data_IF_384490622831
#
_entry.id   IF_384490622831
#
_cell.length_a   1.000
_cell.length_b   1.000
_cell.length_c   1.000
_cell.angle_alpha   90.00
_cell.angle_beta   90.00
_cell.angle_gamma   90.00
#
_symmetry.space_group_name_H-M   'P 1'
#
loop_
_entity.id
_entity.type
_entity.pdbx_description
1 polymer ?
#
# COMPACT_ATOMS: atom_id res chain seq x y z
N UNK A 1 -75.88 33.15 44.50
CA UNK A 1 -75.88 33.67 45.80
C UNK A 1 -74.79 32.84 46.59
N UNK A 2 -73.93 32.47 46.71
CA UNK A 2 -72.98 32.89 47.59
C UNK A 2 -72.91 32.35 49.10
N UNK A 3 -71.48 32.25 49.26
CA UNK A 3 -70.99 30.77 49.70
C UNK A 3 -70.62 31.64 51.51
N UNK A 4 -70.29 29.96 52.48
CA UNK A 4 -70.14 30.31 53.69
C UNK A 4 -69.91 28.88 53.91
N UNK A 5 -69.30 28.32 54.86
CA UNK A 5 -67.68 28.56 55.61
C UNK A 5 -66.64 27.50 54.70
N UNK A 6 -65.60 27.28 55.20
CA UNK A 6 -64.96 27.40 55.87
C UNK A 6 -63.16 28.02 56.02
N UNK A 7 -62.52 28.54 56.84
CA UNK A 7 -61.17 29.09 57.03
C UNK A 7 -60.39 27.84 57.68
N UNK A 8 -59.88 26.91 56.74
CA UNK A 8 -59.09 26.33 57.44
C UNK A 8 -57.76 26.89 58.26
N UNK A 9 -57.51 26.63 59.19
CA UNK A 9 -56.03 26.70 59.79
C UNK A 9 -54.53 26.16 59.13
N UNK A 10 -53.89 26.52 58.93
CA UNK A 10 -53.01 25.41 58.62
C UNK A 10 -51.37 25.74 59.41
N UNK A 11 -51.37 25.06 60.00
CA UNK A 11 -49.71 25.38 60.96
C UNK A 11 -48.29 25.46 60.10
N UNK A 12 -47.75 26.37 60.26
CA UNK A 12 -46.40 26.80 59.67
C UNK A 12 -45.50 25.19 60.04
N UNK A 13 -44.70 25.02 59.02
CA UNK A 13 -43.89 23.71 58.86
C UNK A 13 -42.54 24.26 59.13
N UNK A 14 -42.09 23.18 60.81
CA UNK A 14 -40.41 23.53 61.11
C UNK A 14 -39.74 22.73 59.94
N UNK A 15 -39.49 23.83 59.92
CA UNK A 15 -37.73 23.63 58.79
C UNK A 15 -36.44 23.17 59.13
N UNK A 16 -36.69 21.70 58.80
CA UNK A 16 -35.40 21.13 59.01
C UNK A 16 -34.05 21.19 57.67
N UNK A 17 -33.03 22.13 57.98
CA UNK A 17 -32.08 22.31 57.36
C UNK A 17 -30.75 20.83 56.76
N UNK A 18 -31.13 21.02 55.61
CA UNK A 18 -30.53 19.71 54.74
C UNK A 18 -28.76 19.52 54.97
N UNK A 19 -28.53 18.29 55.82
CA UNK A 19 -27.20 17.62 55.84
C UNK A 19 -26.29 17.87 54.41
N UNK A 20 -25.90 18.55 54.40
CA UNK A 20 -24.89 18.62 52.93
C UNK A 20 -24.07 17.38 53.21
N UNK A 21 -24.08 16.25 52.85
CA UNK A 21 -22.92 15.36 52.42
C UNK A 21 -22.12 15.72 51.41
N UNK A 22 -20.02 15.77 51.64
CA UNK A 22 -19.26 16.08 50.68
C UNK A 22 -19.05 14.74 49.77
N UNK A 23 -19.70 15.19 48.10
CA UNK A 23 -19.03 14.71 47.30
C UNK A 23 -17.60 13.69 47.44
N UNK A 24 -17.70 12.58 47.72
CA UNK A 24 -16.30 11.35 47.73
C UNK A 24 -16.11 11.63 46.36
N UNK A 25 -15.10 12.63 45.95
CA UNK A 25 -14.51 12.49 44.19
C UNK A 25 -13.58 11.15 44.73
N UNK A 26 -14.17 9.93 43.92
CA UNK A 26 -12.75 8.89 43.35
C UNK A 26 -12.56 9.25 41.98
N UNK A 27 -11.05 9.57 42.19
CA UNK A 27 -9.88 9.78 41.26
C UNK A 27 -10.53 8.81 40.44
N UNK A 28 -10.44 8.84 38.43
CA UNK A 28 -10.78 7.96 37.74
C UNK A 28 -9.30 7.68 37.76
N UNK A 29 -9.35 5.99 37.97
CA UNK A 29 -7.95 4.77 37.23
C UNK A 29 -7.82 5.17 36.10
N UNK A 30 -6.82 5.78 35.33
CA UNK A 30 -6.29 5.56 33.92
C UNK A 30 -5.96 4.26 33.88
N UNK A 31 -6.33 3.33 33.54
CA UNK A 31 -5.61 2.32 32.78
C UNK A 31 -4.95 2.77 31.80
N UNK A 32 -3.63 3.01 31.62
CA UNK A 32 -2.96 3.11 30.41
C UNK A 32 -3.25 2.05 29.62
N UNK A 33 -3.65 2.43 28.18
CA UNK A 33 -3.96 1.60 27.16
C UNK A 33 -2.53 1.01 27.28
N UNK A 34 -2.99 -0.08 27.49
CA UNK A 34 -1.83 -1.49 26.71
C UNK A 34 -1.97 -1.23 25.35
N UNK A 35 -0.86 -0.35 24.66
CA UNK A 35 -0.35 -1.15 23.54
C UNK A 35 -0.30 -2.49 22.74
N UNK A 36 -0.96 -2.83 22.72
CA UNK A 36 -0.74 -4.53 21.89
C UNK A 36 -0.13 -4.01 20.72
N UNK A 37 1.46 -3.66 20.64
CA UNK A 37 2.40 -3.69 19.54
C UNK A 37 1.57 -4.44 18.44
N UNK A 38 1.41 -3.94 17.25
CA UNK A 38 0.95 -4.87 16.20
C UNK A 38 1.94 -6.06 15.95
N UNK A 39 0.81 -7.08 15.92
CA UNK A 39 2.00 -8.46 15.89
C UNK A 39 2.21 -8.34 14.43
N UNK A 40 3.54 -8.29 14.22
CA UNK A 40 4.55 -8.32 12.87
C UNK A 40 4.01 -9.68 13.08
N UNK A 41 3.02 -10.15 11.82
CA UNK A 41 3.14 -11.48 11.76
C UNK A 41 4.97 -11.80 10.85
N UNK A 42 5.83 -12.19 11.62
CA UNK A 42 7.31 -12.51 11.50
C UNK A 42 6.68 -13.34 10.15
N UNK A 43 6.69 -13.39 8.44
CA UNK A 43 6.98 -13.81 7.76
C UNK A 43 7.94 -15.25 7.76
N UNK A 44 7.36 -16.17 8.83
CA UNK A 44 8.33 -17.24 8.66
C UNK A 44 8.56 -17.74 7.44
N UNK A 45 9.36 -17.22 6.50
CA UNK A 45 9.99 -18.02 5.50
C UNK A 45 10.50 -19.27 5.97
N UNK A 46 10.66 -20.67 5.51
CA UNK A 46 10.48 -22.00 6.06
C UNK A 46 12.66 -21.66 6.13
N UNK A 47 13.17 -22.34 7.47
CA UNK A 47 14.94 -21.92 7.20
C UNK A 47 15.28 -22.64 5.95
N UNK A 48 15.33 -22.73 4.90
CA UNK A 48 16.31 -22.81 4.35
C UNK A 48 17.05 -21.67 4.02
N UNK A 49 18.62 -21.70 3.95
CA UNK A 49 19.35 -20.76 3.56
C UNK A 49 18.84 -20.02 2.52
N UNK A 50 18.42 -18.76 2.58
CA UNK A 50 18.28 -17.82 1.76
C UNK A 50 19.39 -16.98 1.80
N UNK A 51 20.23 -17.18 0.91
CA UNK A 51 21.52 -16.19 1.03
C UNK A 51 20.65 -14.60 1.06
N UNK A 52 21.21 -14.00 1.93
CA UNK A 52 21.08 -12.61 2.52
C UNK A 52 20.98 -11.50 1.04
N UNK A 53 19.91 -11.34 0.22
CA UNK A 53 20.06 -10.88 -1.13
C UNK A 53 20.42 -9.52 -1.14
N UNK A 54 21.54 -8.97 -1.45
CA UNK A 54 21.84 -8.17 -1.01
C UNK A 54 20.73 -6.49 -1.42
N UNK A 55 20.14 -7.02 -2.48
CA UNK A 55 19.09 -5.49 -2.80
C UNK A 55 18.08 -5.40 -1.75
N UNK A 56 17.71 -6.63 -0.53
CA UNK A 56 16.65 -6.08 0.06
C UNK A 56 16.82 -5.02 0.93
N UNK A 57 15.53 -4.46 1.06
CA UNK A 57 15.55 -3.05 1.83
C UNK A 57 16.07 -1.71 1.17
N UNK A 58 16.96 -2.39 -0.35
CA UNK A 58 17.47 -1.37 -0.91
C UNK A 58 16.75 -0.19 -1.41
N UNK A 59 16.40 1.58 -1.56
CA UNK A 59 15.90 1.95 -2.96
C UNK A 59 16.61 1.89 -4.20
N UNK A 60 15.69 2.48 -5.25
CA UNK A 60 15.99 1.94 -6.85
C UNK A 60 17.75 2.93 -6.65
N UNK A 61 17.63 3.60 -6.37
CA UNK A 61 18.95 3.94 -6.23
C UNK A 61 20.31 3.55 -6.23
N UNK A 62 20.13 2.95 -4.85
CA UNK A 62 21.34 1.75 -4.15
C UNK A 62 21.09 0.91 -5.11
N UNK A 63 20.38 0.09 -6.02
CA UNK A 63 20.23 -0.83 -6.54
C UNK A 63 21.05 -0.29 -7.58
N UNK A 64 20.42 0.53 -8.06
CA UNK A 64 21.51 0.63 -9.65
C UNK A 64 23.12 0.40 -9.12
N UNK A 65 23.40 1.60 -8.19
CA UNK A 65 24.66 1.64 -8.02
C UNK A 65 25.02 -0.28 -7.00
N UNK A 66 24.24 -1.03 -6.94
CA UNK A 66 25.06 -2.03 -6.34
C UNK A 66 25.04 -2.91 -8.14
N UNK A 67 24.07 -2.85 -9.11
CA UNK A 67 24.10 -3.17 -10.43
C UNK A 67 25.34 -3.27 -11.44
N UNK A 68 26.02 -1.65 -10.95
CA UNK A 68 27.27 -1.48 -11.68
C UNK A 68 28.75 -0.78 -10.73
N UNK A 69 28.22 -1.27 -9.49
CA UNK A 69 29.55 -1.19 -9.03
C UNK A 69 29.70 0.28 -8.78
N UNK A 70 28.39 1.18 -8.69
CA UNK A 70 28.49 2.57 -8.13
C UNK A 70 28.20 3.66 -9.24
N UNK A 71 27.72 3.18 -10.64
CA UNK A 71 27.37 4.00 -11.30
C UNK A 71 26.48 3.93 -12.12
N UNK A 72 25.68 4.36 -11.88
CA UNK A 72 24.02 4.62 -12.64
C UNK A 72 24.31 5.17 -13.36
N UNK A 73 23.65 4.52 -14.95
CA UNK A 73 24.24 5.35 -16.46
C UNK A 73 22.62 5.85 -16.89
N UNK A 74 21.60 5.86 -16.03
CA UNK A 74 20.44 6.44 -16.43
C UNK A 74 19.55 7.64 -15.67
N UNK A 75 18.71 8.62 -15.95
CA UNK A 75 17.89 9.23 -15.35
C UNK A 75 17.62 8.76 -14.55
N UNK A 76 17.10 9.61 -13.11
CA UNK A 76 16.18 9.29 -12.13
C UNK A 76 15.77 10.34 -11.41
N UNK A 77 14.23 10.14 -11.36
CA UNK A 77 13.74 11.17 -11.28
C UNK A 77 13.18 11.10 -9.77
N UNK A 78 13.23 11.87 -9.03
CA UNK A 78 12.49 12.15 -7.23
C UNK A 78 11.07 12.46 -7.15
N UNK A 79 10.12 11.97 -6.67
CA UNK A 79 8.49 11.64 -6.00
C UNK A 79 8.67 11.62 -4.81
N UNK A 80 7.79 12.31 -4.49
CA UNK A 80 7.27 12.07 -2.78
C UNK A 80 8.42 12.07 -1.72
N UNK A 81 9.51 12.10 -2.06
CA UNK A 81 11.02 11.53 -1.63
C UNK A 81 11.37 10.16 -2.01
N UNK A 82 11.12 9.70 -2.65
CA UNK A 82 11.61 8.34 -3.49
C UNK A 82 12.05 8.87 -4.40
N UNK A 83 13.08 7.81 -5.10
CA UNK A 83 14.01 7.59 -5.95
C UNK A 83 12.78 7.09 -7.32
N UNK A 84 12.72 7.53 -8.29
CA UNK A 84 12.11 6.64 -9.80
C UNK A 84 12.87 6.58 -10.75
N UNK A 85 13.15 5.57 -11.46
CA UNK A 85 13.45 5.13 -13.14
C UNK A 85 12.24 4.63 -13.86
N UNK A 86 12.67 5.18 -15.14
CA UNK A 86 11.72 4.75 -16.36
C UNK A 86 11.89 3.57 -16.66
N UNK A 87 11.01 2.34 -16.80
CA UNK A 87 10.80 0.82 -16.92
C UNK A 87 12.01 0.79 -18.15
N UNK A 88 12.01 1.43 -19.13
CA UNK A 88 13.15 1.22 -20.35
C UNK A 88 14.60 1.20 -19.90
N UNK A 89 15.08 2.18 -19.00
CA UNK A 89 15.85 2.35 -18.17
C UNK A 89 16.22 1.18 -17.49
N UNK A 90 15.37 0.88 -16.18
CA UNK A 90 14.91 -0.36 -15.52
C UNK A 90 15.43 -1.59 -16.63
N UNK A 91 14.57 -1.64 -17.41
CA UNK A 91 15.05 -2.89 -18.29
C UNK A 91 16.50 -2.91 -18.83
N UNK A 92 16.91 -1.81 -19.39
CA UNK A 92 18.27 -2.23 -19.62
C UNK A 92 19.67 -1.96 -18.72
N UNK A 93 18.94 -1.68 -17.16
CA UNK A 93 19.95 -1.76 -16.37
C UNK A 93 19.96 -3.20 -16.12
N UNK A 94 19.10 -3.93 -16.22
CA UNK A 94 18.85 -5.27 -15.03
C UNK A 94 19.63 -5.99 -16.67
N UNK A 95 19.08 -5.97 -18.01
CA UNK A 95 19.64 -6.78 -18.73
C UNK A 95 21.44 -6.60 -19.09
N UNK A 96 21.85 -5.22 -18.41
CA UNK A 96 23.43 -5.38 -18.80
C UNK A 96 23.98 -5.70 -18.18
N UNK A 97 23.38 -5.51 -16.77
CA UNK A 97 24.27 -6.66 -15.07
C UNK A 97 24.62 -7.96 -15.09
N UNK A 98 25.73 -7.97 -14.62
CA UNK A 98 25.78 -9.70 -14.74
C UNK A 98 26.20 -9.65 -13.49
N UNK A 99 25.19 -9.24 -12.32
CA UNK A 99 24.81 -9.84 -10.99
C UNK A 99 23.94 -11.06 -11.54
N UNK A 100 23.70 -12.27 -10.81
CA UNK A 100 22.81 -12.98 -11.17
C UNK A 100 21.64 -13.19 -10.06
N UNK A 101 21.79 -12.74 -8.87
CA UNK A 101 20.87 -12.60 -7.85
C UNK A 101 20.06 -11.37 -8.18
N UNK A 102 19.13 -10.96 -9.21
CA UNK A 102 18.66 -10.09 -9.26
C UNK A 102 17.15 -9.68 -8.99
N UNK A 103 16.71 -8.48 -8.60
CA UNK A 103 14.99 -8.79 -7.90
C UNK A 103 14.35 -8.93 -8.94
N UNK A 104 12.83 -9.19 -9.26
CA UNK A 104 11.98 -9.79 -10.13
C UNK A 104 11.10 -8.88 -9.88
N UNK A 105 10.76 -8.40 -9.21
CA UNK A 105 9.25 -7.66 -8.74
C UNK A 105 9.83 -5.99 -8.54
N UNK A 106 9.25 -5.25 -8.84
CA UNK A 106 9.51 -3.59 -7.89
C UNK A 106 7.95 -3.02 -7.93
N UNK A 107 8.19 -2.08 -6.69
CA UNK A 107 7.33 -1.07 -7.42
C UNK A 107 6.73 -0.12 -8.74
N UNK A 108 5.67 -0.33 -8.93
CA UNK A 108 5.60 0.66 -10.14
C UNK A 108 4.33 1.52 -9.62
N UNK A 109 4.83 2.80 -10.67
CA UNK A 109 4.15 3.69 -10.10
C UNK A 109 3.74 4.46 -11.94
N UNK A 110 2.31 5.22 -12.26
CA UNK A 110 2.16 5.81 -13.36
C UNK A 110 1.70 6.85 -13.19
N UNK A 111 2.11 8.22 -13.56
CA UNK A 111 1.95 9.53 -13.35
C UNK A 111 1.23 10.48 -14.09
N UNK A 112 0.70 11.28 -14.20
CA UNK A 112 -0.33 12.61 -14.83
C UNK A 112 -1.45 11.58 -15.66
N UNK A 113 -1.68 11.07 -15.18
CA UNK A 113 -2.89 9.77 -16.33
C UNK A 113 -2.77 8.85 -17.02
N UNK A 114 -1.13 8.50 -16.72
CA UNK A 114 -0.26 7.78 -17.61
C UNK A 114 0.13 8.49 -18.73
N UNK A 115 -0.09 9.50 -18.41
CA UNK A 115 0.32 10.46 -19.69
C UNK A 115 2.17 10.72 -19.94
N UNK A 116 2.72 10.10 -19.02
CA UNK A 116 4.54 9.29 -19.09
C UNK A 116 4.37 8.21 -19.00
N UNK A 117 5.81 7.53 -19.16
CA UNK A 117 6.00 6.28 -19.09
C UNK A 117 5.97 5.60 -17.34
N UNK A 118 5.75 4.39 -17.60
CA UNK A 118 5.96 3.84 -16.42
C UNK A 118 7.25 3.84 -15.59
N UNK A 119 6.65 4.18 -13.80
CA UNK A 119 8.10 4.40 -13.55
C UNK A 119 8.22 3.50 -12.30
N UNK A 120 9.43 2.82 -12.27
CA UNK A 120 10.13 2.12 -11.33
C UNK A 120 10.71 2.29 -10.11
N UNK A 121 10.26 1.94 -8.94
CA UNK A 121 10.74 2.17 -7.68
C UNK A 121 11.37 0.77 -7.32
N UNK A 122 11.43 0.97 -6.15
CA UNK A 122 12.28 0.14 -5.08
C UNK A 122 12.16 -1.68 -5.57
N UNK A 123 12.89 -2.42 -5.49
CA UNK A 123 12.55 -3.75 -5.69
C UNK A 123 11.91 -4.27 -4.60
N UNK A 124 11.44 -5.19 -4.48
CA UNK A 124 10.51 -6.31 -3.66
C UNK A 124 11.12 -7.82 -4.38
N UNK A 125 10.92 -8.44 -2.82
CA UNK A 125 10.81 -9.97 -3.09
C UNK A 125 9.51 -10.27 -3.52
N UNK A 126 9.46 -11.84 -3.76
CA UNK A 126 8.09 -12.03 -4.35
C UNK A 126 7.06 -12.12 -2.72
N UNK A 127 7.26 -12.22 -1.57
CA UNK A 127 6.29 -11.78 -0.51
C UNK A 127 5.86 -10.78 -0.76
N UNK A 128 7.08 -9.60 -0.47
CA UNK A 128 6.58 -8.27 -0.66
C UNK A 128 6.29 -7.64 -1.49
N UNK A 129 5.81 -8.62 -2.47
CA UNK A 129 5.20 -7.73 -4.03
C UNK A 129 4.22 -8.41 -3.62
N UNK A 130 3.64 -9.26 -3.22
CA UNK A 130 2.32 -9.93 -2.40
C UNK A 130 1.75 -8.70 -1.98
N UNK A 131 2.16 -8.80 -0.32
CA UNK A 131 1.79 -8.08 0.54
C UNK A 131 1.99 -6.66 0.07
N UNK A 132 2.29 -6.47 -0.58
CA UNK A 132 2.33 -4.78 -1.20
C UNK A 132 0.71 -4.52 -2.18
N UNK A 133 0.43 -5.58 -2.82
CA UNK A 133 -0.68 -5.51 -3.98
C UNK A 133 -2.03 -5.75 -2.76
N UNK A 134 -1.57 -6.93 -1.81
CA UNK A 134 -3.14 -6.86 -0.99
C UNK A 134 -2.98 -5.60 0.24
N UNK A 135 -2.17 -4.86 0.29
CA UNK A 135 -1.87 -3.77 1.29
C UNK A 135 -3.07 -2.37 0.84
N UNK A 136 -3.03 -2.41 -1.06
CA UNK A 136 -3.86 -1.77 -1.56
C UNK A 136 -4.48 -1.50 -3.02
N UNK A 137 -5.49 -1.56 -3.45
CA UNK A 137 -6.08 -2.23 -4.32
C UNK A 137 -5.40 -1.25 -5.37
N UNK A 138 -4.85 0.22 -4.96
CA UNK A 138 -4.05 1.14 -5.99
C UNK A 138 -2.50 1.17 -6.29
N UNK A 139 -2.18 -0.56 -5.22
CA UNK A 139 -0.42 -0.31 -5.72
C UNK A 139 -0.66 -1.66 -7.21
N UNK A 140 0.62 -0.76 -7.63
CA UNK A 140 0.77 -1.74 -9.18
C UNK A 140 2.18 -2.19 -8.63
N UNK A 141 2.82 -3.22 -9.28
CA UNK A 141 4.17 -4.20 -9.39
C UNK A 141 4.50 -4.47 -10.61
N UNK A 142 5.57 -3.90 -10.85
CA UNK A 142 6.01 -4.24 -12.29
C UNK A 142 6.94 -5.35 -11.93
N UNK A 143 6.74 -7.01 -12.69
CA UNK A 143 7.66 -7.50 -12.70
C UNK A 143 8.55 -7.63 -14.12
N UNK A 144 9.90 -8.32 -14.19
CA UNK A 144 10.78 -8.17 -15.02
C UNK A 144 10.49 -9.46 -15.73
N UNK A 145 9.37 -10.06 -16.09
CA UNK A 145 8.88 -11.04 -16.87
C UNK A 145 7.77 -10.99 -16.59
N UNK A 146 7.00 -11.39 -18.00
CA UNK A 146 5.57 -11.53 -18.52
C UNK A 146 5.35 -13.24 -17.36
N UNK A 147 5.91 -14.07 -17.01
CA UNK A 147 5.53 -15.29 -16.74
C UNK A 147 5.80 -14.84 -15.22
N UNK A 148 6.31 -14.03 -14.36
CA UNK A 148 6.86 -13.54 -13.06
C UNK A 148 5.28 -12.69 -13.43
N UNK A 149 5.05 -12.01 -14.07
CA UNK A 149 4.06 -10.97 -13.72
C UNK A 149 2.24 -11.79 -13.37
N UNK A 150 2.56 -13.36 -14.40
CA UNK A 150 1.11 -13.92 -14.10
C UNK A 150 1.66 -14.70 -12.94
N UNK A 151 2.93 -15.59 -12.58
CA UNK A 151 2.79 -16.23 -11.43
C UNK A 151 2.04 -15.32 -10.22
N UNK A 152 2.35 -14.01 -10.08
CA UNK A 152 2.48 -13.31 -9.05
C UNK A 152 0.91 -13.18 -8.90
N UNK A 153 0.21 -12.26 -9.99
CA UNK A 153 -1.77 -12.73 -10.35
C UNK A 153 -2.20 -14.09 -10.17
N UNK A 154 -1.40 -15.18 -9.91
CA UNK A 154 -2.18 -16.52 -9.68
C UNK A 154 -1.98 -16.75 -8.18
N UNK A 155 -1.08 -16.28 -7.19
CA UNK A 155 -0.75 -16.09 -6.27
C UNK A 155 -1.88 -15.44 -5.08
N UNK A 156 -1.77 -14.39 -5.72
CA UNK A 156 -2.39 -12.77 -5.16
C UNK A 156 -4.10 -13.34 -5.25
N UNK A 157 -4.53 -13.70 -6.61
CA UNK A 157 -5.96 -14.66 -7.08
C UNK A 157 -6.34 -15.71 -6.95
N UNK A 158 -4.98 -16.52 -5.98
CA UNK A 158 -5.71 -17.93 -5.45
C UNK A 158 -6.35 -18.78 -6.98
N UNK A 159 -5.06 -18.69 -7.95
CA UNK A 159 -5.19 -19.96 -8.97
C UNK A 159 -5.76 -19.44 -10.48
N UNK A 160 -6.20 -18.78 -10.37
CA UNK A 160 -6.72 -17.70 -11.82
C UNK A 160 -6.25 -16.79 -11.87
N UNK A 161 -5.70 -16.05 -12.75
CA UNK A 161 -5.28 -14.69 -13.04
C UNK A 161 -6.32 -14.22 -14.28
N UNK A 162 -6.79 -12.95 -13.90
CA UNK A 162 -7.10 -12.37 -15.49
C UNK A 162 -6.64 -12.70 -16.69
N UNK A 163 -7.31 -12.55 -17.78
CA UNK A 163 -6.77 -12.78 -19.23
C UNK A 163 -5.09 -12.01 -19.00
N UNK A 164 -4.23 -11.91 -19.82
CA UNK A 164 -3.13 -11.10 -20.16
C UNK A 164 -4.28 -9.77 -20.78
N UNK A 165 -4.22 -8.34 -20.45
CA UNK A 165 -4.51 -7.10 -21.20
C UNK A 165 -3.62 -6.16 -21.44
N UNK A 166 -4.38 -5.37 -22.14
CA UNK A 166 -3.63 -4.17 -22.36
C UNK A 166 -4.93 -3.29 -23.07
N UNK A 167 -4.94 -1.78 -23.17
CA UNK A 167 -6.03 -0.96 -23.09
C UNK A 167 -5.76 0.02 -24.01
N UNK A 168 -4.78 -0.23 -25.27
CA UNK A 168 -4.37 0.93 -25.86
C UNK A 168 -5.41 0.94 -26.73
N UNK A 169 -6.24 -0.12 -27.29
CA UNK A 169 -7.68 -0.16 -28.47
C UNK A 169 -8.23 1.05 -27.96
N UNK A 170 -8.64 0.61 -27.05
CA UNK A 170 -10.30 1.78 -25.70
C UNK A 170 -9.29 2.38 -25.30
N UNK A 171 -8.54 2.80 -24.91
CA UNK A 171 -8.10 3.76 -24.17
C UNK A 171 -7.85 5.50 -25.22
N UNK A 172 -7.23 6.66 -24.29
CA UNK A 172 -7.14 7.61 -24.30
C UNK A 172 -6.29 7.91 -25.04
N UNK A 173 -6.40 8.89 -26.19
CA UNK A 173 -4.83 9.55 -27.04
C UNK A 173 -4.05 10.47 -25.82
N UNK A 174 -3.04 10.02 -25.91
CA UNK A 174 -1.92 10.89 -25.05
C UNK A 174 -1.45 10.20 -24.17
N UNK A 175 -2.41 9.00 -23.92
CA UNK A 175 -1.97 8.18 -22.27
C UNK A 175 -1.41 6.69 -22.98
N UNK A 176 -0.66 6.32 -21.95
CA UNK A 176 0.72 5.20 -22.45
C UNK A 176 -0.26 3.95 -21.88
N UNK A 177 -0.13 3.01 -22.67
CA UNK A 177 -0.83 1.25 -22.02
C UNK A 177 0.08 0.96 -22.18
N UNK A 178 0.11 -0.02 -20.74
CA UNK A 178 1.50 -1.20 -20.95
C UNK A 178 0.57 -2.33 -20.46
N UNK A 179 1.09 -3.74 -20.95
CA UNK A 179 0.82 -4.98 -20.64
C UNK A 179 0.62 -5.24 -19.27
N UNK A 180 -0.26 -6.00 -18.97
CA UNK A 180 -0.47 -6.31 -17.20
C UNK A 180 -1.26 -7.53 -16.87
N UNK A 181 -1.10 -7.73 -15.96
CA UNK A 181 -2.18 -8.52 -15.36
C UNK A 181 -3.14 -8.37 -14.11
N UNK A 182 -4.62 -8.52 -14.43
CA UNK A 182 -5.17 -8.59 -12.83
C UNK A 182 -5.39 -10.26 -11.98
N UNK A 183 -5.26 -9.84 -10.76
CA UNK A 183 -6.40 -11.21 -10.38
C UNK A 183 -7.58 -11.49 -10.56
N UNK A 184 -7.74 -12.81 -10.70
CA UNK A 184 -8.98 -12.96 -11.08
C UNK A 184 -10.25 -12.30 -10.81
N UNK A 185 -10.58 -11.79 -9.86
CA UNK A 185 -11.36 -10.96 -9.15
C UNK A 185 -11.33 -9.38 -9.06
N UNK A 186 -10.64 -8.83 -9.68
CA UNK A 186 -9.71 -7.56 -9.75
C UNK A 186 -9.70 -6.71 -8.61
N UNK A 187 -9.47 -7.27 -7.62
CA UNK A 187 -9.24 -7.07 -6.10
C UNK A 187 -8.34 -6.02 -6.02
N UNK A 188 -6.79 -6.48 -6.62
CA UNK A 188 -5.53 -5.62 -6.39
C UNK A 188 -5.26 -4.69 -7.91
N UNK A 189 -4.35 -4.14 -7.60
CA UNK A 189 -4.02 -3.18 -8.76
C UNK A 189 -3.16 -4.16 -10.00
N UNK A 190 -2.76 -3.38 -11.12
CA UNK A 190 -2.07 -4.22 -11.78
C UNK A 190 -0.89 -4.50 -11.51
N UNK A 191 -0.55 -5.94 -12.02
CA UNK A 191 0.55 -6.35 -12.30
C UNK A 191 1.22 -6.00 -13.87
N UNK A 192 2.20 -5.28 -14.13
CA UNK A 192 3.03 -4.69 -15.40
C UNK A 192 3.78 -6.05 -15.36
N UNK A 193 4.54 -5.80 -16.58
CA UNK A 193 5.88 -6.22 -17.26
C UNK A 193 5.92 -5.82 -18.61
N UNK A 194 7.10 -6.08 -19.40
CA UNK A 194 7.43 -5.08 -20.54
C UNK A 194 8.40 -4.17 -20.36
N UNK A 195 8.00 -3.13 -21.46
CA UNK A 195 8.87 -1.74 -21.35
C UNK A 195 7.88 -1.08 -22.36
N UNK A 196 7.25 -1.64 -23.07
CA UNK A 196 6.29 -0.87 -24.53
C UNK A 196 5.44 -0.30 -24.36
N UNK A 197 5.51 0.84 -23.67
CA UNK A 197 4.38 2.00 -23.68
C UNK A 197 3.65 1.73 -25.34
N UNK A 198 2.39 1.91 -25.04
CA UNK A 198 0.92 1.80 -26.11
C UNK A 198 0.08 2.85 -26.14
N UNK A 199 -0.02 3.49 -27.01
CA UNK A 199 -0.87 5.36 -27.34
C UNK A 199 -2.47 4.43 -26.89
N UNK A 200 -2.98 4.99 -26.39
CA UNK A 200 -4.46 4.91 -26.82
C UNK A 200 -4.70 5.81 -27.54
N UNK A 201 -5.87 5.25 -28.20
CA UNK A 201 -6.45 5.51 -29.92
C UNK A 201 -7.83 6.33 -29.80
N UNK A 202 -8.88 6.66 -28.71
CA UNK A 202 -9.46 7.26 -28.51
C UNK A 202 -9.69 8.50 -28.36
#
# INVERSE_FOLDING_TARGET
>A
MSQSAEQYQIEEPAVEEPAVEEPVVEEPAVEEPVVEEPFVKEHYEPQGFVPALPWIGMGVADLLGWLFAGAATVAIVYEAGEAWVTVNDMIKELTSSKKNDKPKFFVAFTKNGNKTPLLIGKPLTEGEAEDYMKANIRNNVWAVSQKDAMGLAMRIGRGKPAGEEKHDQTGFRGTLYYWHYHDKDRNYGHIFYGGQGFEGKN
#
